data_IF_313696844293
#
_entry.id   IF_313696844293
#
_cell.length_a   1.000
_cell.length_b   1.000
_cell.length_c   1.000
_cell.angle_alpha   90.00
_cell.angle_beta   90.00
_cell.angle_gamma   90.00
#
_symmetry.space_group_name_H-M   'P 1'
#
loop_
_entity.id
_entity.type
_entity.pdbx_description
1 polymer ?
#
# COMPACT_ATOMS: atom_id res chain seq x y z
N UNK A 1 1.36 -32.79 8.64
CA UNK A 1 1.34 -31.78 8.51
C UNK A 1 0.17 -30.73 8.18
N UNK A 2 0.80 -29.25 9.40
CA UNK A 2 -0.52 -28.96 9.56
C UNK A 2 -0.44 -27.66 7.84
N UNK A 3 -2.08 -28.18 7.44
CA UNK A 3 -2.63 -27.61 5.48
C UNK A 3 -1.70 -26.04 6.26
N UNK A 4 -1.05 -25.71 5.19
CA UNK A 4 -1.01 -24.54 4.54
C UNK A 4 -2.15 -23.19 5.02
N UNK A 5 -1.74 -22.29 6.02
CA UNK A 5 -2.66 -21.27 6.13
C UNK A 5 -3.30 -20.73 4.81
N UNK A 6 -4.75 -20.54 4.50
CA UNK A 6 -5.21 -19.92 3.58
C UNK A 6 -4.50 -18.67 2.57
N UNK A 7 -4.36 -18.22 3.48
CA UNK A 7 -4.20 -16.84 4.03
C UNK A 7 -2.63 -16.23 3.57
N UNK A 8 -1.95 -16.86 3.95
CA UNK A 8 -0.16 -17.04 2.98
C UNK A 8 0.00 -16.96 1.74
N UNK A 9 0.40 -15.80 1.66
CA UNK A 9 0.83 -15.36 -0.22
C UNK A 9 -0.55 -15.58 -1.22
N UNK A 10 -1.59 -14.90 -0.10
CA UNK A 10 -3.60 -14.54 -1.00
C UNK A 10 -2.79 -13.21 -1.89
N UNK A 11 -3.63 -13.87 -2.68
CA UNK A 11 -3.49 -13.06 -3.65
C UNK A 11 -5.42 -12.12 -4.17
N UNK A 12 -5.94 -11.33 -4.63
CA UNK A 12 -6.83 -10.83 -4.90
C UNK A 12 -7.91 -11.58 -5.49
N UNK A 13 -7.64 -12.16 -6.63
CA UNK A 13 -8.39 -12.89 -7.14
C UNK A 13 -9.01 -14.05 -6.37
N UNK A 14 -7.92 -14.97 -5.81
CA UNK A 14 -8.20 -15.82 -4.74
C UNK A 14 -8.92 -15.34 -3.35
N UNK A 15 -8.63 -14.37 -2.67
CA UNK A 15 -9.46 -13.51 -1.83
C UNK A 15 -11.11 -13.44 -2.47
N UNK A 16 -11.18 -12.78 -3.83
CA UNK A 16 -12.71 -13.05 -4.13
C UNK A 16 -13.18 -13.95 -4.49
N UNK A 17 -12.32 -14.99 -4.80
CA UNK A 17 -13.20 -16.37 -4.87
C UNK A 17 -13.40 -16.86 -3.34
N UNK A 18 -12.99 -16.73 -2.28
CA UNK A 18 -12.95 -17.38 -0.79
C UNK A 18 -14.39 -16.66 -0.41
N UNK A 19 -14.22 -14.87 -0.85
CA UNK A 19 -15.37 -14.45 -0.28
C UNK A 19 -16.73 -14.98 -1.32
N UNK A 20 -16.75 -15.04 -2.38
CA UNK A 20 -17.94 -15.46 -3.26
C UNK A 20 -18.25 -17.14 -2.68
N UNK A 21 -17.08 -17.86 -2.25
CA UNK A 21 -17.68 -19.05 -1.83
C UNK A 21 -17.97 -18.96 -1.03
N UNK A 22 -17.93 -18.87 0.26
CA UNK A 22 -18.27 -17.90 1.76
C UNK A 22 -16.96 -19.15 2.58
N UNK A 23 -15.69 -19.34 1.88
CA UNK A 23 -14.55 -20.34 2.52
C UNK A 23 -14.26 -19.56 4.05
N UNK A 24 -14.32 -17.98 3.17
CA UNK A 24 -13.52 -17.19 4.40
C UNK A 24 -14.55 -15.73 3.69
N UNK A 25 -14.14 -14.97 4.64
CA UNK A 25 -14.48 -12.97 4.72
C UNK A 25 -13.34 -12.13 4.87
N UNK A 26 -13.79 -10.88 4.39
CA UNK A 26 -12.76 -10.23 4.72
C UNK A 26 -12.41 -9.55 5.77
N UNK A 27 -13.10 -9.73 6.68
CA UNK A 27 -13.03 -9.83 7.94
C UNK A 27 -11.79 -11.04 8.38
N UNK A 28 -11.93 -11.65 7.91
CA UNK A 28 -11.38 -13.21 8.14
C UNK A 28 -9.39 -13.02 7.96
N UNK A 29 -9.33 -12.23 6.11
CA UNK A 29 -8.24 -11.88 5.45
C UNK A 29 -8.22 -10.26 6.58
N UNK A 30 -8.20 -9.75 6.95
CA UNK A 30 -8.27 -8.40 7.70
C UNK A 30 -7.41 -8.72 8.98
N UNK A 31 -7.99 -9.78 9.82
CA UNK A 31 -7.75 -10.28 10.86
C UNK A 31 -6.41 -11.07 11.12
N UNK A 32 -6.17 -12.09 10.13
CA UNK A 32 -5.02 -12.39 9.58
C UNK A 32 -3.77 -11.13 9.45
N UNK A 33 -4.02 -10.59 8.54
CA UNK A 33 -3.18 -9.79 8.53
C UNK A 33 -2.55 -8.46 9.90
N UNK A 34 -3.18 -8.37 10.61
CA UNK A 34 -3.55 -7.81 12.12
C UNK A 34 -2.45 -8.68 12.66
N UNK A 35 -2.86 -9.91 12.45
CA UNK A 35 -2.28 -11.06 13.42
C UNK A 35 -0.58 -10.89 12.99
N UNK A 36 -0.31 -10.88 11.75
CA UNK A 36 1.17 -10.83 11.23
C UNK A 36 1.48 -9.89 11.30
N UNK A 37 0.98 -8.90 11.81
CA UNK A 37 1.96 -7.89 11.67
C UNK A 37 1.99 -7.49 13.37
N UNK A 38 0.85 -8.00 14.42
CA UNK A 38 1.61 -7.95 15.91
C UNK A 38 2.67 -8.95 16.23
N UNK A 39 2.94 -9.96 15.01
CA UNK A 39 3.78 -11.26 15.20
C UNK A 39 5.52 -10.68 15.00
N UNK A 40 5.85 -9.69 14.08
CA UNK A 40 6.47 -9.60 13.01
C UNK A 40 7.07 -8.11 13.13
N UNK A 41 6.39 -7.41 13.27
CA UNK A 41 6.44 -6.10 13.06
C UNK A 41 7.25 -4.86 14.58
N UNK A 42 7.50 -5.98 15.29
CA UNK A 42 8.39 -5.26 16.39
C UNK A 42 9.92 -5.71 16.21
N UNK A 43 10.07 -6.86 15.20
CA UNK A 43 11.57 -7.12 14.02
C UNK A 43 11.38 -6.22 13.37
N UNK A 44 10.40 -6.50 12.13
CA UNK A 44 10.43 -5.82 10.78
C UNK A 44 10.52 -4.29 10.87
N UNK A 45 9.57 -3.24 11.77
CA UNK A 45 9.57 -2.25 11.99
C UNK A 45 8.59 -1.59 10.83
N UNK A 46 8.63 -2.51 9.77
CA UNK A 46 7.58 -2.08 8.22
C UNK A 46 6.49 -1.25 8.36
N UNK A 47 5.88 -1.42 9.66
CA UNK A 47 3.98 -0.52 9.87
C UNK A 47 4.48 0.33 10.98
N UNK A 48 4.20 1.49 10.98
CA UNK A 48 4.45 2.51 11.66
C UNK A 48 2.85 2.74 12.69
N UNK A 49 1.49 2.28 11.95
CA UNK A 49 0.42 1.86 12.83
C UNK A 49 -0.21 1.67 12.10
N UNK A 50 -1.52 0.67 12.88
CA UNK A 50 -2.54 -0.18 12.10
C UNK A 50 -3.72 1.22 12.41
N UNK A 51 -4.48 0.78 11.54
CA UNK A 51 -5.93 1.45 11.46
C UNK A 51 -7.07 0.47 12.65
N UNK A 52 -7.07 1.50 13.60
CA UNK A 52 -8.30 1.36 14.43
C UNK A 52 -9.74 0.66 13.76
N UNK A 53 -10.07 1.14 12.78
CA UNK A 53 -11.24 0.52 12.08
C UNK A 53 -11.12 -0.16 11.39
N UNK A 54 -10.05 -0.89 10.71
CA UNK A 54 -9.61 -2.00 10.15
C UNK A 54 -10.97 -3.22 9.98
N UNK A 55 -10.86 -3.85 11.17
CA UNK A 55 -11.73 -4.63 11.25
C UNK A 55 -13.15 -4.05 10.97
N UNK A 56 -13.80 -2.94 11.33
CA UNK A 56 -14.74 -2.38 11.12
C UNK A 56 -15.28 -2.08 9.52
N UNK A 57 -13.98 -1.88 8.84
CA UNK A 57 -14.38 -1.57 7.72
C UNK A 57 -14.24 -2.80 7.01
N UNK A 58 -13.52 -3.80 7.19
CA UNK A 58 -13.73 -5.16 6.77
C UNK A 58 -15.08 -5.84 6.83
N UNK A 59 -15.79 -5.81 7.72
CA UNK A 59 -17.07 -5.87 8.54
C UNK A 59 -18.06 -5.26 7.14
N UNK A 60 -17.92 -4.08 7.24
CA UNK A 60 -18.45 -3.47 5.90
C UNK A 60 -18.27 -3.89 4.39
N UNK A 61 -17.85 -4.59 4.00
CA UNK A 61 -16.88 -5.21 2.86
C UNK A 61 -17.61 -6.15 2.89
N UNK A 62 -17.49 -6.81 4.12
CA UNK A 62 -18.28 -8.06 3.95
C UNK A 62 -20.19 -7.92 3.69
N UNK A 63 -20.29 -6.69 4.17
CA UNK A 63 -21.88 -6.78 3.93
C UNK A 63 -22.11 -5.82 2.56
N UNK A 64 -21.17 -5.41 2.34
CA UNK A 64 -21.50 -4.94 0.15
C UNK A 64 -21.40 -6.25 -0.34
N UNK A 65 -20.51 -7.26 -0.53
CA UNK A 65 -20.18 -8.42 -1.01
C UNK A 65 -21.42 -9.35 -0.93
N UNK A 66 -22.26 -9.71 0.56
CA UNK A 66 -23.43 -9.91 0.35
C UNK A 66 -24.64 -9.46 0.03
N UNK A 67 -24.52 -8.19 -0.68
CA UNK A 67 -25.61 -7.14 -1.09
C UNK A 67 -25.47 -7.28 -2.47
N UNK A 68 -24.50 -7.88 -3.43
CA UNK A 68 -23.83 -8.47 -4.61
C UNK A 68 -22.75 -6.93 -5.15
N UNK A 69 -22.44 -6.29 -4.08
CA UNK A 69 -21.48 -5.09 -5.06
C UNK A 69 -20.56 -6.51 -5.25
N UNK A 70 -19.34 -5.60 -6.46
CA UNK A 70 -18.01 -6.39 -7.12
C UNK A 70 -17.78 -4.97 -7.47
N UNK A 71 -16.88 -4.39 -6.53
CA UNK A 71 -15.69 -3.40 -6.66
C UNK A 71 -14.17 -3.83 -6.70
N UNK A 72 -13.25 -3.69 -7.20
CA UNK A 72 -12.39 -4.32 -7.95
C UNK A 72 -11.16 -4.74 -6.69
N UNK A 73 -11.18 -3.88 -5.68
CA UNK A 73 -10.24 -3.82 -4.54
C UNK A 73 -11.28 -4.36 -3.36
N UNK A 74 -12.89 -5.19 -3.49
CA UNK A 74 -13.75 -5.43 -2.21
C UNK A 74 -12.70 -5.97 -1.58
N UNK A 75 -13.25 -5.51 0.01
CA UNK A 75 -12.54 -6.44 0.93
C UNK A 75 -10.94 -6.56 1.00
N UNK A 76 -9.94 -5.92 -0.12
CA UNK A 76 -8.63 -6.08 0.12
C UNK A 76 -8.37 -5.30 0.96
N UNK A 77 -7.40 -5.73 1.90
CA UNK A 77 -6.03 -5.06 2.60
C UNK A 77 -4.79 -4.43 2.01
N UNK A 78 -5.13 -2.76 2.79
CA UNK A 78 -3.68 -2.32 1.68
C UNK A 78 -3.29 -1.12 3.09
N UNK A 79 -1.72 -0.88 2.93
CA UNK A 79 -0.93 -0.53 4.14
C UNK A 79 -0.60 1.11 2.88
N UNK A 80 -0.66 2.04 3.49
CA UNK A 80 -0.45 3.42 2.84
C UNK A 80 0.99 3.58 3.71
N UNK A 81 1.93 3.85 2.67
CA UNK A 81 3.26 4.77 2.72
C UNK A 81 2.98 5.92 3.61
N UNK A 82 3.31 5.86 4.84
CA UNK A 82 3.31 7.63 5.95
C UNK A 82 3.60 8.95 5.31
N UNK A 83 3.75 9.18 4.51
CA UNK A 83 4.03 10.72 3.84
C UNK A 83 2.36 10.70 3.03
N UNK A 84 1.54 9.57 3.05
CA UNK A 84 0.10 9.96 1.75
C UNK A 84 -0.56 9.68 3.09
N UNK A 85 -1.46 11.18 3.13
CA UNK A 85 -2.42 11.67 3.68
C UNK A 85 -3.59 10.19 3.56
N UNK A 86 -4.00 10.10 5.27
CA UNK A 86 -5.57 9.23 5.61
C UNK A 86 -5.67 10.17 6.57
N UNK A 87 -6.91 10.28 6.30
CA UNK A 87 -9.03 10.92 6.87
C UNK A 87 -8.75 9.86 8.01
N UNK A 88 -9.31 10.46 9.60
CA UNK A 88 -9.67 9.14 10.54
C UNK A 88 -8.65 9.40 12.17
N UNK A 89 -8.39 8.40 12.32
CA UNK A 89 -7.49 8.24 13.30
C UNK A 89 -6.52 7.81 13.56
N UNK A 90 -5.90 7.90 11.92
CA UNK A 90 -4.09 7.88 11.37
C UNK A 90 -3.49 9.38 11.61
N UNK A 91 -2.31 8.92 11.90
CA UNK A 91 -1.67 10.25 11.63
C UNK A 91 -0.49 10.07 10.03
N UNK A 92 -0.29 11.16 9.36
CA UNK A 92 0.63 10.91 8.49
C UNK A 92 1.91 11.97 8.81
N UNK A 93 2.70 11.15 9.35
CA UNK A 93 4.29 11.50 10.01
C UNK A 93 5.78 11.89 8.87
N UNK A 94 5.14 11.37 7.86
CA UNK A 94 6.45 10.87 6.80
C UNK A 94 7.49 10.82 7.52
N UNK A 95 7.62 9.54 8.26
CA UNK A 95 8.49 9.00 9.53
C UNK A 95 9.14 10.28 10.47
N UNK A 96 8.50 11.66 10.25
CA UNK A 96 9.31 12.74 11.13
C UNK A 96 8.65 12.77 12.23
N UNK A 97 9.14 13.03 13.91
CA UNK A 97 9.21 13.30 14.96
C UNK A 97 8.97 14.67 14.63
N UNK A 98 8.97 15.48 14.02
CA UNK A 98 8.05 17.18 13.92
C UNK A 98 6.58 16.53 13.60
N UNK A 99 6.14 15.86 12.58
CA UNK A 99 4.76 15.40 12.52
C UNK A 99 4.11 14.36 13.08
N UNK A 100 4.57 13.56 14.32
CA UNK A 100 4.28 12.41 14.88
C UNK A 100 2.72 12.76 15.40
N UNK A 101 2.28 14.32 15.91
CA UNK A 101 1.05 14.45 16.18
C UNK A 101 -0.08 14.87 14.83
N UNK A 102 0.34 14.98 13.68
CA UNK A 102 0.07 15.30 12.32
C UNK A 102 -1.72 14.25 11.66
N UNK A 103 -2.38 14.97 11.77
CA UNK A 103 -3.66 14.05 11.43
C UNK A 103 -4.27 14.90 10.30
N UNK A 104 -4.31 14.16 8.60
CA UNK A 104 -4.81 14.89 8.01
C UNK A 104 -6.30 15.11 8.13
N UNK A 105 -6.67 16.09 7.23
CA UNK A 105 -8.38 16.93 7.60
C UNK A 105 -9.23 15.71 6.24
N UNK A 106 -8.08 15.11 5.52
CA UNK A 106 -8.74 14.59 4.42
C UNK A 106 -7.97 12.99 3.82
N UNK A 107 -8.73 12.25 3.17
CA UNK A 107 -7.47 11.09 2.36
C UNK A 107 -7.14 12.26 1.12
N UNK A 108 -5.98 11.81 1.11
CA UNK A 108 -5.03 12.03 -0.27
C UNK A 108 -6.22 11.09 -1.43
N UNK A 109 -6.05 11.92 -2.76
CA UNK A 109 -7.11 11.53 -3.52
C UNK A 109 -6.53 10.18 -3.88
N UNK A 110 -5.71 9.19 -4.02
CA UNK A 110 -5.61 7.90 -4.63
C UNK A 110 -6.05 7.31 -3.21
N UNK A 111 -6.06 7.86 -1.85
CA UNK A 111 -6.80 6.63 -0.91
C UNK A 111 -8.42 6.86 -1.17
N UNK A 112 -8.34 8.07 -1.72
CA UNK A 112 -10.09 8.15 -1.95
C UNK A 112 -10.22 7.02 -2.86
N UNK A 113 -9.26 6.83 -4.07
CA UNK A 113 -10.04 5.87 -4.93
C UNK A 113 -9.79 4.34 -4.73
N UNK A 114 -9.04 4.51 -3.87
CA UNK A 114 -9.12 2.93 -3.31
C UNK A 114 -9.89 2.70 -2.51
N UNK A 115 -10.56 3.16 -1.38
CA UNK A 115 -11.91 3.21 -0.57
C UNK A 115 -13.32 2.92 -1.73
N UNK A 116 -13.25 4.26 -2.35
CA UNK A 116 -13.94 3.79 -3.36
C UNK A 116 -14.27 2.65 -4.43
N UNK A 117 -12.86 2.15 -4.36
CA UNK A 117 -12.75 0.56 -5.42
C UNK A 117 -12.71 -0.45 -3.97
N UNK A 118 -13.53 -0.06 -2.73
CA UNK A 118 -14.26 -1.28 -1.47
C UNK A 118 -12.23 -1.88 -1.06
N UNK A 119 -11.36 -1.12 -1.03
CA UNK A 119 -10.06 -1.31 0.04
C UNK A 119 -10.09 -1.06 0.84
N UNK A 120 -9.47 -2.28 1.96
CA UNK A 120 -9.28 -1.70 3.58
C UNK A 120 -8.34 -1.34 3.68
N UNK A 121 -8.27 -0.17 4.14
CA UNK A 121 -6.85 0.64 5.10
C UNK A 121 -6.64 0.14 6.47
N UNK A 122 -5.51 -0.89 6.03
CA UNK A 122 -4.98 -1.18 7.29
C UNK A 122 -3.85 -0.54 8.01
N UNK A 123 -3.75 0.31 7.70
CA UNK A 123 -2.75 1.05 8.41
C UNK A 123 -1.64 1.86 7.55
N UNK A 124 -0.56 2.40 8.56
CA UNK A 124 1.01 3.13 7.62
C UNK A 124 2.15 2.38 7.69
N UNK A 125 2.17 2.50 6.45
CA UNK A 125 4.32 1.64 6.31
C UNK A 125 4.69 2.56 6.33
N UNK A 126 5.93 2.52 7.37
CA UNK A 126 7.37 2.91 7.46
C UNK A 126 7.61 2.93 6.34
N UNK A 127 8.60 4.26 6.50
CA UNK A 127 9.54 4.58 5.38
C UNK A 127 10.93 5.33 5.71
N UNK A 128 12.00 5.51 4.66
CA UNK A 128 12.93 6.37 5.33
C UNK A 128 12.67 7.71 5.28
N UNK A 129 12.87 8.37 6.50
CA UNK A 129 12.20 9.38 6.98
C UNK A 129 12.36 11.14 5.41
N UNK A 130 11.13 11.75 5.34
CA UNK A 130 10.66 12.25 3.85
C UNK A 130 11.02 11.93 2.73
N UNK A 131 10.82 10.58 2.92
CA UNK A 131 10.93 10.26 1.54
C UNK A 131 12.52 9.72 1.38
N UNK A 132 13.78 9.86 1.97
CA UNK A 132 14.83 10.12 1.99
C UNK A 132 15.71 10.86 1.48
N UNK A 133 14.61 11.99 2.03
CA UNK A 133 15.03 13.88 1.41
C UNK A 133 15.27 14.62 2.63
N UNK A 134 16.08 13.84 4.11
CA UNK A 134 16.43 14.22 4.70
C UNK A 134 17.63 14.43 5.54
N UNK A 135 18.64 13.86 4.63
CA UNK A 135 20.24 14.26 5.05
C UNK A 135 20.57 13.36 3.83
N UNK A 136 22.32 13.62 3.54
CA UNK A 136 22.86 12.49 2.54
C UNK A 136 23.25 11.20 3.79
N UNK A 137 23.40 10.18 3.44
CA UNK A 137 24.51 9.05 3.79
C UNK A 137 23.14 8.10 4.89
N UNK A 138 21.52 9.09 5.06
CA UNK A 138 20.63 8.29 5.99
C UNK A 138 20.80 6.55 5.18
N UNK A 139 20.32 6.30 6.21
CA UNK A 139 19.86 4.85 6.22
C UNK A 139 18.62 4.15 5.38
N UNK A 140 18.47 3.55 4.53
CA UNK A 140 17.18 3.22 3.93
C UNK A 140 16.49 2.61 4.90
N UNK A 141 14.75 3.12 5.16
CA UNK A 141 14.16 2.52 5.80
C UNK A 141 14.02 2.95 7.45
N UNK A 142 14.87 4.17 7.68
CA UNK A 142 15.16 4.54 9.03
C UNK A 142 14.66 5.75 8.70
N UNK A 143 13.61 5.79 10.21
CA UNK A 143 12.50 7.17 10.77
C UNK A 143 12.50 7.68 12.00
N UNK A 144 12.36 8.49 12.13
CA UNK A 144 12.45 9.16 13.87
C UNK A 144 11.39 8.71 14.47
N UNK A 145 9.80 8.40 13.97
CA UNK A 145 8.57 7.86 14.50
C UNK A 145 9.26 6.09 14.73
N UNK A 146 9.61 5.25 13.06
CA UNK A 146 9.11 3.96 13.20
C UNK A 146 9.97 3.58 13.58
N UNK A 147 11.66 4.26 13.31
CA UNK A 147 12.70 3.64 13.70
C UNK A 147 13.12 2.35 12.30
N UNK A 148 14.31 1.77 12.50
CA UNK A 148 14.63 1.25 11.32
C UNK A 148 13.74 -0.37 10.59
N UNK A 149 13.19 -0.04 9.24
CA UNK A 149 12.49 -0.98 8.55
C UNK A 149 13.72 -2.21 8.38
N UNK A 150 13.42 -3.37 8.62
CA UNK A 150 14.38 -4.30 8.53
C UNK A 150 13.64 -5.24 6.91
N UNK A 151 14.76 -5.66 6.20
CA UNK A 151 14.25 -6.52 4.77
C UNK A 151 13.67 -8.12 5.33
N UNK A 152 12.51 -8.85 5.48
CA UNK A 152 12.45 -9.87 6.31
C UNK A 152 13.09 -10.93 5.64
N UNK A 153 14.08 -11.09 4.69
CA UNK A 153 15.19 -12.16 4.13
C UNK A 153 16.55 -12.15 4.95
N UNK A 154 16.77 -11.35 5.70
CA UNK A 154 17.73 -11.06 6.01
C UNK A 154 18.29 -9.70 6.77
N UNK A 155 18.59 -9.78 8.35
CA UNK A 155 18.94 -8.29 9.17
C UNK A 155 20.33 -7.92 8.31
N UNK A 156 21.14 -8.10 7.56
CA UNK A 156 22.24 -7.29 7.27
C UNK A 156 21.50 -7.14 5.65
N UNK A 157 20.78 -7.44 5.16
CA UNK A 157 20.48 -6.76 3.60
C UNK A 157 19.69 -5.32 3.48
N UNK A 158 20.44 -4.64 2.99
CA UNK A 158 19.45 -3.61 2.78
C UNK A 158 17.56 -3.62 2.15
N UNK A 159 17.09 -3.13 3.03
CA UNK A 159 15.84 -2.99 2.50
C UNK A 159 15.26 -2.04 1.48
N UNK A 160 16.22 -1.16 1.31
CA UNK A 160 15.73 0.01 -0.07
C UNK A 160 15.06 0.79 0.82
N UNK A 161 14.37 2.13 -0.41
CA UNK A 161 14.27 2.83 0.00
C UNK A 161 13.66 3.91 -1.15
N UNK A 162 12.60 4.89 -0.67
CA UNK A 162 12.18 5.25 0.60
C UNK A 162 11.07 4.43 1.27
N UNK A 163 10.28 3.53 0.02
CA UNK A 163 8.95 2.97 0.44
C UNK A 163 9.44 1.76 1.02
N UNK A 164 10.06 1.40 2.62
CA UNK A 164 10.70 0.47 2.76
C UNK A 164 9.64 -0.45 3.60
N UNK A 165 8.96 -0.09 4.25
CA UNK A 165 7.96 -0.45 5.09
C UNK A 165 6.84 -1.10 4.38
N UNK A 166 6.23 -0.38 3.19
CA UNK A 166 5.67 -0.70 1.94
C UNK A 166 6.37 -1.74 1.74
N UNK A 167 7.53 -2.44 1.25
CA UNK A 167 7.85 -3.41 0.30
C UNK A 167 8.16 -4.82 1.69
N UNK A 168 8.72 -4.49 2.92
CA UNK A 168 8.74 -5.32 3.46
C UNK A 168 7.52 -5.46 3.91
N UNK A 169 6.45 -4.85 4.54
CA UNK A 169 5.38 -5.75 5.02
C UNK A 169 4.71 -6.65 3.60
N UNK A 170 4.74 -6.20 2.38
CA UNK A 170 4.49 -7.15 1.77
C UNK A 170 4.89 -8.21 1.35
N UNK A 171 6.32 -8.61 1.27
CA UNK A 171 7.07 -9.56 1.52
C UNK A 171 7.27 -10.24 2.57
N UNK A 172 7.08 -9.61 3.69
CA UNK A 172 6.75 -10.54 5.38
C UNK A 172 5.18 -10.64 5.02
N UNK A 173 4.37 -11.17 3.75
CA UNK A 173 2.96 -11.38 4.02
C UNK A 173 2.21 -10.58 5.40
N UNK A 174 2.37 -9.33 5.53
CA UNK A 174 1.88 -8.22 6.34
C UNK A 174 0.97 -7.68 5.85
N UNK A 175 0.44 -7.70 4.42
CA UNK A 175 -0.63 -7.37 3.45
C UNK A 175 -0.57 -7.97 2.40
N UNK A 176 -1.46 -7.74 1.88
CA UNK A 176 -2.01 -7.68 0.68
C UNK A 176 -1.34 -7.22 -0.63
N UNK A 177 -1.66 -6.18 -0.16
CA UNK A 177 -1.02 -4.65 -0.76
C UNK A 177 -0.26 -3.95 -0.56
N UNK A 178 0.72 -3.27 -0.71
CA UNK A 178 0.43 -1.61 -0.16
C UNK A 178 0.87 -0.60 -1.20
N UNK A 179 0.98 0.51 -1.17
CA UNK A 179 1.05 1.86 -1.92
C UNK A 179 2.53 2.34 -0.85
N UNK A 180 3.37 2.65 -2.50
CA UNK A 180 4.64 3.55 -2.07
C UNK A 180 4.57 4.79 -2.73
N UNK A 181 5.37 5.77 -2.61
CA UNK A 181 6.24 6.59 -3.59
C UNK A 181 7.22 7.03 -3.85
N UNK A 182 7.52 7.64 -5.25
CA UNK A 182 8.61 7.61 -5.83
C UNK A 182 8.98 9.25 -6.30
N UNK A 183 10.20 9.60 -6.05
CA UNK A 183 10.56 10.47 -6.79
C UNK A 183 11.81 10.46 -7.63
N UNK A 184 12.72 9.27 -6.83
CA UNK A 184 13.89 9.15 -8.14
C UNK A 184 14.19 7.02 -7.08
N UNK A 185 13.84 6.27 -7.48
CA UNK A 185 13.99 4.74 -7.33
C UNK A 185 13.07 4.50 -5.70
N UNK A 186 12.35 5.09 -5.04
CA UNK A 186 11.73 5.00 -4.00
C UNK A 186 10.51 4.13 -4.15
N UNK A 187 9.97 3.59 -5.34
CA UNK A 187 9.03 2.31 -5.35
C UNK A 187 10.19 1.22 -6.04
N UNK A 188 10.56 1.42 -6.73
CA UNK A 188 11.88 0.32 -7.62
C UNK A 188 12.56 -0.26 -6.73
N UNK A 189 13.22 0.79 -6.29
CA UNK A 189 14.70 0.20 -5.04
C UNK A 189 14.26 -0.48 -4.11
N UNK A 190 13.31 -0.22 -2.90
CA UNK A 190 12.79 -1.33 -2.10
C UNK A 190 11.94 -2.45 -2.35
N UNK A 191 11.73 -2.83 -3.88
CA UNK A 191 10.61 -3.55 -4.52
C UNK A 191 11.62 -4.62 -5.11
N UNK A 192 12.14 -4.58 -5.84
CA UNK A 192 14.09 -5.18 -5.99
C UNK A 192 14.54 -5.73 -4.71
N UNK A 193 15.07 -4.97 -3.80
CA UNK A 193 15.32 -5.11 -2.46
C UNK A 193 14.61 -6.65 -1.31
N UNK A 194 13.24 -6.36 -1.71
CA UNK A 194 12.40 -7.55 -0.83
C UNK A 194 11.62 -8.42 -1.76
N UNK A 195 12.21 -8.19 -3.27
CA UNK A 195 11.57 -9.40 -4.28
C UNK A 195 10.33 -9.65 -4.23
N UNK A 196 9.61 -8.45 -4.33
CA UNK A 196 8.58 -8.10 -4.65
C UNK A 196 8.32 -7.51 -6.21
N UNK A 197 7.03 -7.08 -6.60
CA UNK A 197 6.56 -6.16 -7.66
C UNK A 197 6.23 -4.92 -7.30
N UNK A 198 6.97 -3.81 -7.96
CA UNK A 198 6.65 -2.34 -7.49
C UNK A 198 5.77 -1.63 -8.88
N UNK A 199 5.33 -0.57 -9.16
CA UNK A 199 4.91 -0.45 -10.72
C UNK A 199 5.41 1.41 -10.35
N UNK A 200 5.52 1.61 -11.09
CA UNK A 200 6.09 3.19 -11.02
C UNK A 200 5.30 3.99 -12.06
N UNK A 201 4.42 4.62 -12.38
CA UNK A 201 3.81 4.81 -13.07
C UNK A 201 4.29 6.18 -13.79
N UNK A 202 3.99 6.48 -14.88
CA UNK A 202 4.05 8.05 -15.19
C UNK A 202 3.49 8.93 -14.30
N UNK A 203 4.14 10.20 -14.61
CA UNK A 203 4.00 11.17 -13.51
C UNK A 203 2.35 11.79 -14.14
N UNK A 204 1.91 12.11 -13.29
CA UNK A 204 0.19 12.28 -13.71
C UNK A 204 -0.79 11.20 -13.76
N UNK A 205 -0.38 9.97 -13.70
CA UNK A 205 -1.21 8.93 -14.09
C UNK A 205 -2.14 9.01 -12.89
N UNK A 206 -1.44 9.07 -11.79
CA UNK A 206 -1.98 9.31 -10.36
C UNK A 206 -1.83 10.40 -9.90
N UNK A 207 -2.69 11.17 -8.97
CA UNK A 207 -2.87 12.20 -8.35
C UNK A 207 -1.70 12.14 -7.10
N UNK A 208 -0.66 13.37 -7.00
CA UNK A 208 -0.22 13.59 -5.80
C UNK A 208 -1.26 14.81 -4.56
N UNK A 209 -1.82 14.73 -4.83
CA UNK A 209 -2.73 15.34 -4.29
C UNK A 209 -2.73 14.78 -2.49
N UNK A 210 -2.37 15.59 -1.78
CA UNK A 210 -2.69 14.63 -0.03
C UNK A 210 -1.46 13.72 0.59
N UNK A 211 -0.31 14.08 -0.66
CA UNK A 211 1.37 13.65 -0.83
C UNK A 211 2.28 14.30 -0.21
N UNK A 212 2.88 14.03 0.81
CA UNK A 212 4.07 14.72 1.26
C UNK A 212 5.33 14.82 0.35
N UNK A 213 5.32 16.07 -0.33
CA UNK A 213 6.01 16.25 -1.68
C UNK A 213 8.17 16.21 -1.70
N UNK A 214 8.47 15.78 -2.49
CA UNK A 214 9.63 16.03 -2.61
C UNK A 214 9.80 17.07 -3.96
N UNK A 215 9.68 16.29 -5.11
CA UNK A 215 9.93 17.32 -6.67
C UNK A 215 8.53 17.02 -7.07
N UNK A 216 8.06 18.67 -7.78
CA UNK A 216 6.45 18.57 -8.66
C UNK A 216 6.74 18.06 -9.55
N UNK A 217 8.25 17.80 -10.02
CA UNK A 217 8.37 17.34 -11.72
C UNK A 217 8.59 15.69 -11.70
N UNK A 218 8.75 14.90 -10.60
CA UNK A 218 8.97 13.65 -10.38
C UNK A 218 8.23 12.73 -9.60
N UNK A 219 7.16 13.79 -9.08
CA UNK A 219 6.64 12.56 -7.87
C UNK A 219 5.60 11.46 -8.34
N UNK A 220 5.86 10.42 -7.59
CA UNK A 220 4.91 9.73 -8.23
C UNK A 220 4.09 9.00 -7.02
N UNK A 221 3.14 8.40 -7.10
CA UNK A 221 2.58 6.70 -6.61
C UNK A 221 2.53 5.93 -6.99
N UNK A 222 2.23 4.57 -6.18
CA UNK A 222 2.22 3.46 -7.33
C UNK A 222 2.22 2.61 -6.32
N UNK A 223 1.45 1.14 -6.51
CA UNK A 223 1.45 -0.21 -5.97
C UNK A 223 2.30 -0.98 -5.87
N UNK A 224 2.56 -1.70 -4.84
CA UNK A 224 3.48 -2.84 -4.50
C UNK A 224 2.62 -3.85 -4.15
N UNK A 225 3.18 -5.05 -4.54
CA UNK A 225 2.16 -6.45 -4.78
C UNK A 225 3.44 -7.38 -4.76
N UNK A 226 2.67 -8.97 -4.06
CA UNK A 226 3.58 -10.03 -4.51
C UNK A 226 3.42 -10.46 -6.02
N UNK A 227 2.92 -10.26 -6.39
CA UNK A 227 1.65 -10.04 -7.93
C UNK A 227 1.79 -9.30 -8.93
N UNK A 228 2.24 -9.99 -10.33
CA UNK A 228 1.88 -8.18 -11.13
C UNK A 228 0.73 -8.13 -11.87
N UNK A 229 -0.25 -9.09 -11.28
CA UNK A 229 -1.86 -8.86 -11.49
C UNK A 229 -2.14 -8.06 -10.46
N UNK A 230 -1.74 -8.26 -8.96
CA UNK A 230 -2.62 -7.62 -7.82
C UNK A 230 -1.94 -6.23 -8.08
N UNK A 231 -0.63 -6.04 -8.48
CA UNK A 231 -0.14 -4.67 -8.83
C UNK A 231 -0.79 -3.63 -9.67
N UNK A 232 -1.19 -4.34 -10.96
CA UNK A 232 -1.69 -3.46 -11.86
C UNK A 232 -3.36 -3.49 -11.57
N UNK A 233 -3.84 -3.99 -11.38
CA UNK A 233 -5.48 -4.49 -10.59
C UNK A 233 -5.44 -2.88 -9.41
N UNK A 234 -4.11 -2.87 -8.42
CA UNK A 234 -4.44 -1.68 -7.73
C UNK A 234 -4.05 -0.15 -8.36
N UNK A 235 -3.13 -0.53 -9.68
CA UNK A 235 -3.08 0.91 -10.25
C UNK A 235 -4.45 0.95 -10.74
N UNK A 236 -4.68 0.14 -11.83
CA UNK A 236 -6.51 0.84 -11.94
C UNK A 236 -7.55 1.40 -11.05
N UNK A 237 -7.24 0.77 -10.00
CA UNK A 237 -7.90 1.44 -9.08
C UNK A 237 -7.48 2.89 -8.22
N UNK A 238 -6.30 3.26 -8.21
CA UNK A 238 -5.81 4.65 -8.40
C UNK A 238 -5.24 5.48 -9.58
N UNK A 239 -5.61 5.05 -10.26
CA UNK A 239 -5.60 5.94 -11.69
C UNK A 239 -6.90 7.14 -11.88
N UNK A 240 -6.91 7.97 -12.03
CA UNK A 240 -8.01 9.25 -12.29
C UNK A 240 -7.68 10.74 -12.30
N UNK A 241 -7.94 11.12 -12.82
CA UNK A 241 -8.36 12.57 -12.82
C UNK A 241 -8.58 13.63 -11.22
N UNK A 242 -7.29 14.31 -11.03
CA UNK A 242 -7.42 14.97 -9.95
C UNK A 242 -7.74 16.81 -10.51
N UNK A 243 -9.03 17.12 -9.82
CA UNK A 243 -8.80 19.13 -10.56
C UNK A 243 -7.78 19.53 -9.86
N UNK A 244 -6.94 19.22 -8.49
CA UNK A 244 -6.33 19.73 -7.41
C UNK A 244 -5.02 19.21 -7.65
N UNK A 245 -5.08 18.41 -9.12
CA UNK A 245 -3.23 18.11 -9.64
C UNK A 245 -3.34 18.07 -11.25
N UNK A 246 -2.59 19.32 -11.55
CA UNK A 246 -3.00 19.25 -13.00
C UNK A 246 -2.26 18.46 -13.73
N UNK A 247 -1.25 17.97 -13.32
CA UNK A 247 -0.29 16.90 -13.54
C UNK A 247 -1.36 15.63 -14.39
N UNK A 248 -2.70 15.35 -13.87
CA UNK A 248 -3.32 14.53 -14.01
C UNK A 248 -4.45 14.50 -15.30
N UNK A 249 -4.51 16.10 -15.45
CA UNK A 249 -5.64 16.34 -16.12
C UNK A 249 -4.73 15.89 -17.98
N UNK A 250 -6.51 15.34 -18.73
CA UNK A 250 -5.88 14.63 -20.16
C UNK A 250 -5.18 13.18 -20.12
N UNK A 251 -5.82 12.51 -19.31
CA UNK A 251 -5.27 11.09 -19.00
C UNK A 251 -5.72 10.85 -20.55
N UNK A 252 -5.21 9.92 -21.00
CA UNK A 252 -5.02 9.07 -22.06
C UNK A 252 -6.05 8.18 -22.03
N UNK A 253 -7.78 8.30 -23.09
CA UNK A 253 -8.60 7.00 -22.82
C UNK A 253 -7.91 5.55 -23.28
N UNK A 254 -7.59 4.75 -22.49
CA UNK A 254 -7.01 3.26 -23.19
C UNK A 254 -8.13 2.09 -22.45
N UNK A 255 -7.74 0.67 -22.96
CA UNK A 255 -8.68 -0.39 -22.09
C UNK A 255 -8.05 -0.27 -20.86
N UNK A 256 -8.37 -0.74 -20.08
CA UNK A 256 -7.43 -1.70 -18.72
C UNK A 256 -6.72 -2.34 -18.21
N UNK A 257 -5.95 -1.63 -17.62
CA UNK A 257 -4.59 -2.42 -17.81
C UNK A 257 -4.15 -3.90 -17.70
N UNK A 258 -5.70 -4.30 -16.64
CA UNK A 258 -5.50 -6.23 -16.87
C UNK A 258 -5.32 -6.59 -18.07
N UNK A 259 -5.83 -5.76 -18.95
CA UNK A 259 -6.05 -6.61 -20.37
C UNK A 259 -4.96 -7.07 -21.07
N UNK A 260 -3.51 -5.71 -21.00
CA UNK A 260 -2.16 -6.57 -21.18
C UNK A 260 -2.04 -7.65 -20.61
N UNK A 261 -2.19 -8.00 -19.21
CA UNK A 261 -1.85 -9.20 -18.52
C UNK A 261 -2.71 -10.50 -19.14
N UNK A 262 -3.41 -10.55 -19.93
CA UNK A 262 -3.84 -11.75 -20.67
C UNK A 262 -3.87 -11.76 -22.46
N UNK A 263 -2.63 -11.04 -22.65
CA UNK A 263 -1.93 -11.47 -24.14
C UNK A 263 -0.73 -12.42 -24.07
N UNK A 264 -1.08 -13.55 -23.79
CA UNK A 264 0.06 -14.49 -24.50
C UNK A 264 0.73 -14.17 -25.90
N UNK A 265 1.61 -13.19 -25.89
CA UNK A 265 2.34 -13.26 -26.95
C UNK A 265 3.10 -14.22 -26.88
#
# INVERSE_FOLDING_TARGET
MTEPNPFFELDIETAHLGYKEGTFTARDVTAYYLTRIAALNDKLRAVIQVNPDALFEAEAADRAFRRGDRLPLLGIPVLIKDNVETAGQMKTTAGAVALAHHFAGRDAHLVQSLRASGAIILGKANLSEWANFLTEGMPNGWSGVGGQTLNPYGDKLDVGGSSSGSASAVAANMTLLAVGSETSGSIIHPSVHNGIVGIKPTVGLISRSGIIPISRSQDTAGPMARTLRDAVLALEAMVGEDPADPATTHLPAGPPYRTCLDERQ
#
